data_IF_569117923222
#
_entry.id   IF_569117923222
#
_cell.length_a   1.000
_cell.length_b   1.000
_cell.length_c   1.000
_cell.angle_alpha   90.00
_cell.angle_beta   90.00
_cell.angle_gamma   90.00
#
_symmetry.space_group_name_H-M   'P 1'
#
loop_
_entity.id
_entity.type
_entity.pdbx_description
1 polymer ?
#
# COMPACT_ATOMS: atom_id res chain seq x y z
N UNK A 1 26.42 -23.20 -25.59
CA UNK A 1 25.73 -21.45 -25.24
C UNK A 1 24.38 -20.85 -26.32
N UNK A 2 23.27 -20.59 -25.35
CA UNK A 2 22.56 -20.02 -26.00
C UNK A 2 23.42 -18.52 -26.44
N UNK A 3 22.63 -18.30 -27.81
CA UNK A 3 23.54 -17.14 -28.30
C UNK A 3 22.45 -16.15 -27.87
N UNK A 4 23.29 -15.06 -27.80
CA UNK A 4 22.36 -13.27 -26.83
C UNK A 4 21.23 -12.89 -27.37
N UNK A 5 20.92 -13.23 -28.47
CA UNK A 5 19.85 -13.12 -29.89
C UNK A 5 18.49 -13.65 -29.04
N UNK A 6 18.62 -15.09 -29.09
CA UNK A 6 17.54 -16.21 -28.30
C UNK A 6 17.53 -15.92 -27.34
N UNK A 7 18.02 -15.61 -26.03
CA UNK A 7 17.95 -14.89 -25.01
C UNK A 7 16.90 -13.93 -24.89
N UNK A 8 16.94 -13.04 -25.59
CA UNK A 8 16.69 -11.36 -25.74
C UNK A 8 15.38 -11.59 -26.59
N UNK A 9 15.32 -12.82 -27.55
CA UNK A 9 14.05 -12.84 -28.45
C UNK A 9 12.98 -13.63 -26.70
N UNK A 10 13.82 -14.87 -26.15
CA UNK A 10 12.80 -15.29 -24.92
C UNK A 10 12.67 -14.89 -23.82
N UNK A 11 13.45 -13.51 -23.52
CA UNK A 11 12.77 -12.63 -22.65
C UNK A 11 11.44 -11.96 -23.25
N UNK A 12 11.48 -11.30 -24.72
CA UNK A 12 10.32 -10.80 -25.41
C UNK A 12 9.13 -11.22 -25.53
N UNK A 13 9.44 -12.61 -25.58
CA UNK A 13 8.52 -13.78 -25.94
C UNK A 13 7.74 -14.02 -24.21
N UNK A 14 8.42 -13.60 -23.04
CA UNK A 14 7.35 -13.53 -21.95
C UNK A 14 6.72 -12.29 -21.28
N UNK A 15 7.31 -11.47 -22.07
CA UNK A 15 6.55 -10.27 -22.01
C UNK A 15 5.36 -10.00 -22.45
N UNK A 16 4.89 -11.22 -23.48
CA UNK A 16 3.79 -10.59 -24.47
C UNK A 16 2.47 -11.20 -24.05
N UNK A 17 2.35 -12.39 -23.19
CA UNK A 17 1.19 -13.04 -22.83
C UNK A 17 0.97 -12.34 -21.52
N UNK A 18 0.43 -11.01 -21.17
CA UNK A 18 -0.50 -10.56 -20.45
C UNK A 18 -2.01 -10.64 -20.74
N UNK A 19 -2.92 -11.03 -21.06
CA UNK A 19 -4.06 -10.98 -20.91
C UNK A 19 -4.24 -9.47 -20.69
N UNK A 20 -5.38 -8.37 -21.78
CA UNK A 20 -5.44 -6.92 -21.44
C UNK A 20 -6.97 -6.97 -21.83
N UNK A 21 -7.34 -5.69 -21.24
CA UNK A 21 -8.72 -5.39 -21.39
C UNK A 21 -8.58 -3.99 -21.74
N UNK A 22 -9.18 -3.43 -22.70
CA UNK A 22 -9.40 -2.08 -23.63
C UNK A 22 -10.53 -1.84 -23.13
N UNK A 23 -10.96 -1.04 -22.37
CA UNK A 23 -11.82 0.56 -22.25
C UNK A 23 -11.06 1.41 -22.50
N UNK A 24 -12.74 2.52 -22.82
CA UNK A 24 -12.35 4.01 -22.76
C UNK A 24 -12.82 4.57 -20.92
N UNK A 25 -12.24 5.74 -21.15
CA UNK A 25 -12.94 5.93 -19.51
C UNK A 25 -14.48 5.97 -19.46
N UNK A 26 -15.63 6.43 -20.24
CA UNK A 26 -16.90 6.03 -20.92
C UNK A 26 -17.78 4.84 -20.03
N UNK A 27 -16.48 4.11 -20.09
CA UNK A 27 -17.15 2.11 -19.44
C UNK A 27 -16.76 2.03 -18.54
N UNK A 28 -15.75 3.01 -17.13
CA UNK A 28 -15.49 3.26 -16.04
C UNK A 28 -16.67 3.84 -14.99
N UNK A 29 -16.87 3.31 -14.06
CA UNK A 29 -17.76 4.14 -12.54
C UNK A 29 -17.81 5.60 -12.90
N UNK A 30 -19.04 6.01 -13.19
CA UNK A 30 -18.93 7.44 -13.00
C UNK A 30 -18.75 8.31 -11.31
N UNK A 31 -18.46 7.19 -10.74
CA UNK A 31 -18.45 7.60 -9.23
C UNK A 31 -16.93 8.06 -9.21
N UNK A 32 -15.77 7.41 -9.97
CA UNK A 32 -14.28 7.60 -9.82
C UNK A 32 -14.20 8.85 -9.99
N UNK A 33 -12.92 9.45 -9.96
CA UNK A 33 -12.17 10.75 -10.39
C UNK A 33 -11.60 10.68 -11.50
N UNK A 34 -11.51 11.25 -12.14
CA UNK A 34 -11.17 11.42 -13.71
C UNK A 34 -9.54 10.37 -13.41
N UNK A 35 -8.51 10.80 -12.58
CA UNK A 35 -7.28 10.25 -12.38
C UNK A 35 -7.62 8.47 -12.29
N UNK A 36 -8.45 8.39 -11.51
CA UNK A 36 -8.72 7.10 -11.15
C UNK A 36 -8.57 6.11 -12.11
N UNK A 37 -10.05 6.51 -13.06
CA UNK A 37 -10.12 6.33 -14.24
C UNK A 37 -9.25 5.85 -15.23
N UNK A 38 -8.65 6.63 -15.06
CA UNK A 38 -7.14 6.70 -16.23
C UNK A 38 -6.34 6.07 -15.93
N UNK A 39 -5.77 5.85 -14.33
CA UNK A 39 -5.04 4.29 -13.68
C UNK A 39 -5.78 3.03 -14.05
N UNK A 40 -7.00 3.36 -13.39
CA UNK A 40 -8.10 1.72 -13.59
C UNK A 40 -7.80 1.36 -15.52
N UNK A 41 -7.94 1.95 -16.39
CA UNK A 41 -7.91 1.81 -17.47
C UNK A 41 -7.05 1.45 -17.86
N UNK A 42 -5.53 1.69 -17.54
CA UNK A 42 -4.30 1.42 -17.82
C UNK A 42 -3.93 0.31 -17.15
N UNK A 43 -4.35 0.32 -15.77
CA UNK A 43 -4.18 -1.18 -15.18
C UNK A 43 -4.82 -2.03 -15.67
N UNK A 44 -5.74 -1.95 -16.57
CA UNK A 44 -7.02 -3.29 -16.92
C UNK A 44 -6.26 -3.14 -18.33
N UNK A 45 -5.26 -2.32 -18.93
CA UNK A 45 -4.91 -2.51 -20.30
C UNK A 45 -3.81 -3.14 -20.32
N UNK A 46 -2.79 -3.01 -18.95
CA UNK A 46 -1.59 -3.74 -18.24
C UNK A 46 -2.12 -5.51 -18.04
N UNK A 47 -3.39 -5.66 -17.37
CA UNK A 47 -3.56 -6.89 -16.81
C UNK A 47 -2.86 -7.14 -15.49
N UNK A 48 -1.40 -7.03 -15.74
CA UNK A 48 -0.84 -6.95 -14.26
C UNK A 48 0.19 -5.95 -13.95
N UNK A 49 -0.74 -5.06 -13.00
CA UNK A 49 -0.30 -4.00 -12.66
C UNK A 49 0.09 -3.35 -11.05
N UNK A 50 0.65 -2.33 -10.64
CA UNK A 50 0.41 -1.49 -9.42
C UNK A 50 0.38 -0.86 -9.25
N UNK A 51 -0.73 -0.33 -8.11
CA UNK A 51 -1.25 0.69 -7.95
C UNK A 51 -0.38 1.25 -6.64
N UNK A 52 0.94 2.09 -6.36
CA UNK A 52 1.47 2.81 -5.36
C UNK A 52 1.44 4.33 -5.38
N UNK A 53 -0.26 4.67 -4.10
CA UNK A 53 -1.26 5.79 -4.78
C UNK A 53 -0.63 5.96 -2.71
N UNK A 54 -0.62 7.49 -2.39
CA UNK A 54 -0.68 7.49 -1.08
C UNK A 54 -1.99 7.28 -0.23
N UNK A 55 -2.05 7.08 0.65
CA UNK A 55 -3.32 6.59 1.59
C UNK A 55 -4.56 8.36 1.41
N UNK A 56 -5.65 7.75 1.10
CA UNK A 56 -6.48 9.26 0.84
C UNK A 56 -6.87 8.65 -1.00
N UNK A 57 -6.27 8.79 -1.58
CA UNK A 57 -6.19 8.61 -2.92
C UNK A 57 -7.35 7.66 -3.50
N UNK A 58 -7.92 6.95 -2.95
CA UNK A 58 -8.88 6.22 -3.02
C UNK A 58 -8.73 4.35 -3.74
N UNK A 59 -7.38 3.98 -3.68
CA UNK A 59 -7.27 2.86 -3.90
C UNK A 59 -8.23 1.92 -3.89
N UNK A 60 -9.06 2.15 -2.68
CA UNK A 60 -10.42 0.57 -2.58
C UNK A 60 -11.24 1.22 -3.35
N UNK A 61 -11.19 1.99 -4.08
CA UNK A 61 -12.38 2.60 -5.25
C UNK A 61 -11.55 1.72 -6.69
N UNK A 62 -10.88 2.10 -6.75
CA UNK A 62 -9.80 2.14 -7.87
C UNK A 62 -9.78 -0.04 -7.84
N UNK A 63 -9.34 -0.20 -6.82
CA UNK A 63 -9.45 -1.56 -7.09
C UNK A 63 -10.78 -2.73 -7.14
N UNK A 64 -11.61 -2.02 -6.96
CA UNK A 64 -12.96 -2.74 -6.76
C UNK A 64 -13.78 -2.26 -7.99
N UNK A 65 -13.16 -0.95 -9.03
CA UNK A 65 -13.86 -1.01 -10.26
C UNK A 65 -12.90 -1.76 -11.52
N UNK A 66 -11.27 -2.26 -10.84
CA UNK A 66 -10.67 -3.24 -11.73
C UNK A 66 -11.09 -4.08 -12.02
N UNK A 67 -11.39 -5.22 -10.37
CA UNK A 67 -11.27 -6.54 -10.10
C UNK A 67 -13.23 -6.42 -10.98
N UNK A 68 -14.19 -5.46 -10.47
CA UNK A 68 -15.22 -6.02 -11.45
C UNK A 68 -15.22 -6.27 -12.79
N UNK A 69 -14.12 -5.27 -13.46
CA UNK A 69 -14.06 -5.16 -14.82
C UNK A 69 -13.95 -6.36 -15.43
N UNK A 70 -12.71 -7.00 -14.43
CA UNK A 70 -11.99 -7.84 -15.27
C UNK A 70 -13.04 -9.78 -15.24
N UNK A 71 -13.85 -9.39 -13.98
CA UNK A 71 -14.86 -10.42 -13.88
C UNK A 71 -16.00 -10.03 -14.88
N UNK A 72 -16.24 -9.17 -15.09
CA UNK A 72 -17.07 -8.46 -16.49
C UNK A 72 -16.58 -9.20 -17.55
N UNK A 73 -15.92 -9.02 -17.95
CA UNK A 73 -14.81 -9.40 -19.41
C UNK A 73 -14.29 -10.88 -19.54
N UNK A 74 -14.08 -11.71 -18.13
CA UNK A 74 -13.51 -13.21 -18.57
C UNK A 74 -14.59 -13.74 -18.33
N UNK A 75 -15.65 -13.84 -17.24
CA UNK A 75 -16.72 -14.24 -16.96
C UNK A 75 -16.51 -14.69 -15.40
N UNK A 76 -15.01 -14.83 -15.48
CA UNK A 76 -14.44 -15.69 -14.03
C UNK A 76 -14.91 -14.99 -12.85
N UNK A 77 -13.93 -15.35 -11.68
CA UNK A 77 -14.04 -14.45 -10.62
C UNK A 77 -12.92 -13.77 -9.59
N UNK A 78 -12.80 -13.02 -8.98
CA UNK A 78 -11.75 -11.97 -8.98
C UNK A 78 -11.53 -12.35 -6.78
N UNK A 79 -10.35 -12.37 -6.57
CA UNK A 79 -10.31 -12.35 -5.06
C UNK A 79 -9.68 -11.20 -4.77
N UNK A 80 -9.93 -10.09 -4.03
CA UNK A 80 -8.93 -9.17 -3.34
C UNK A 80 -8.58 -9.88 -1.48
N UNK A 81 -7.75 -9.77 -1.56
CA UNK A 81 -6.75 -9.94 -0.57
C UNK A 81 -6.20 -9.26 0.37
N UNK A 82 -6.86 -8.57 1.23
CA UNK A 82 -6.64 -7.17 2.37
C UNK A 82 -6.22 -7.74 3.32
N UNK A 83 -5.72 -7.12 4.44
CA UNK A 83 -5.30 -6.84 6.26
C UNK A 83 -7.03 -7.34 6.92
N UNK A 84 -6.75 -8.32 8.13
CA UNK A 84 -8.44 -8.57 8.78
C UNK A 84 -9.21 -7.43 8.58
N UNK A 85 -8.58 -6.05 8.90
CA UNK A 85 -9.62 -5.50 9.84
C UNK A 85 -10.16 -4.48 8.38
N UNK A 86 -9.35 -4.86 7.23
CA UNK A 86 -10.12 -3.69 5.88
C UNK A 86 -11.28 -4.54 5.06
N UNK A 87 -11.50 -5.99 5.27
CA UNK A 87 -12.18 -6.68 4.16
C UNK A 87 -13.72 -6.16 4.79
N UNK A 88 -14.32 -5.82 6.17
CA UNK A 88 -15.44 -5.54 5.87
C UNK A 88 -15.93 -3.55 5.37
N UNK A 89 -15.08 -2.86 5.53
CA UNK A 89 -14.95 -1.47 5.18
C UNK A 89 -14.88 -1.73 3.47
N UNK A 90 -14.20 -2.87 3.37
CA UNK A 90 -14.01 -2.69 1.41
C UNK A 90 -15.20 -3.62 0.89
N UNK A 91 -16.34 -4.22 1.63
CA UNK A 91 -17.65 -4.73 1.44
C UNK A 91 -18.31 -3.28 1.62
N UNK A 92 -18.75 -2.59 2.55
CA UNK A 92 -19.37 -1.12 2.66
C UNK A 92 -19.02 -0.31 1.41
N UNK A 93 -17.56 -0.24 0.76
CA UNK A 93 -17.43 0.33 0.03
C UNK A 93 -17.78 0.43 -1.57
N UNK A 94 -17.55 -1.32 -1.81
CA UNK A 94 -18.15 -1.79 -2.98
C UNK A 94 -19.93 -1.40 -3.27
N UNK A 95 -20.18 -1.17 -2.46
CA UNK A 95 -21.63 -1.11 -2.15
C UNK A 95 -21.99 0.63 -2.43
N UNK A 96 -21.38 1.29 -2.28
CA UNK A 96 -21.33 2.84 -2.58
C UNK A 96 -20.72 3.06 -4.10
N UNK A 97 -19.98 2.18 -4.71
CA UNK A 97 -19.76 2.56 -5.80
C UNK A 97 -20.48 1.33 -6.99
N UNK A 98 -21.19 0.39 -6.37
CA UNK A 98 -22.22 -0.47 -7.02
C UNK A 98 -21.15 -2.04 -7.47
N UNK A 99 -20.52 -1.55 -6.73
CA UNK A 99 -20.09 -3.53 -7.06
C UNK A 99 -20.14 -4.63 -5.66
N UNK A 100 -20.91 -5.28 -5.75
CA UNK A 100 -20.84 -6.19 -4.57
C UNK A 100 -20.16 -7.19 -4.84
N UNK A 101 -19.47 -7.37 -3.08
CA UNK A 101 -18.29 -7.82 -2.74
C UNK A 101 -18.74 -9.00 -1.87
N UNK A 102 -18.48 -10.20 -2.16
CA UNK A 102 -18.63 -11.31 -0.80
C UNK A 102 -17.46 -11.51 -0.23
N UNK A 103 -17.82 -11.49 0.81
CA UNK A 103 -16.47 -11.74 1.95
C UNK A 103 -16.42 -12.98 2.38
N UNK A 104 -15.81 -13.79 2.30
CA UNK A 104 -14.88 -15.27 2.43
C UNK A 104 -14.51 -15.41 3.43
N UNK A 105 -14.56 -16.19 4.16
CA UNK A 105 -13.99 -17.41 4.84
C UNK A 105 -13.45 -18.44 4.78
N UNK A 106 -14.27 -19.19 4.15
CA UNK A 106 -13.70 -20.09 3.07
C UNK A 106 -14.20 -20.37 1.88
N UNK A 107 -13.28 -21.48 1.10
CA UNK A 107 -13.55 -21.69 -0.26
C UNK A 107 -14.90 -22.04 -0.73
N UNK A 108 -15.79 -22.20 -0.01
CA UNK A 108 -17.38 -22.34 0.02
C UNK A 108 -18.13 -21.35 -0.15
N UNK A 109 -17.76 -19.82 0.28
CA UNK A 109 -18.45 -18.59 0.36
C UNK A 109 -18.31 -17.72 -0.71
N UNK A 110 -17.28 -18.62 -1.72
CA UNK A 110 -17.33 -17.91 -3.08
C UNK A 110 -18.62 -18.03 -3.99
N UNK A 111 -18.73 -16.29 -4.45
CA UNK A 111 -20.10 -15.88 -5.07
C UNK A 111 -19.36 -15.72 -6.78
N UNK A 112 -20.21 -15.75 -7.09
CA UNK A 112 -19.45 -14.96 -9.22
C UNK A 112 -19.82 -13.32 -8.83
N UNK A 113 -18.04 -12.86 -9.30
CA UNK A 113 -18.05 -11.62 -9.26
C UNK A 113 -16.62 -11.39 -8.25
N UNK A 114 -17.09 -10.44 -7.54
CA UNK A 114 -15.87 -9.66 -6.46
C UNK A 114 -15.84 -10.54 -4.91
N UNK A 115 -14.97 -11.07 -4.58
CA UNK A 115 -15.08 -11.65 -3.74
C UNK A 115 -13.42 -11.35 -2.56
N UNK A 116 -14.04 -10.95 -1.22
CA UNK A 116 -12.65 -10.66 -0.34
C UNK A 116 -12.47 -11.85 0.47
N UNK A 117 -11.17 -11.81 1.33
CA UNK A 117 -10.89 -12.38 2.34
C UNK A 117 -9.64 -11.30 2.91
N UNK A 118 -9.23 -12.38 4.01
CA UNK A 118 -7.85 -11.91 4.51
C UNK A 118 -6.69 -12.97 4.54
N UNK A 119 -5.48 -12.20 4.82
CA UNK A 119 -3.97 -13.04 4.40
C UNK A 119 -4.17 -14.32 5.30
N UNK A 120 -4.47 -14.53 6.36
CA UNK A 120 -4.10 -15.55 7.12
C UNK A 120 -5.39 -16.68 6.58
N UNK A 121 -6.17 -16.38 6.19
CA UNK A 121 -7.25 -17.28 5.61
C UNK A 121 -6.88 -17.47 4.39
N UNK A 122 -5.95 -17.88 3.30
CA UNK A 122 -5.53 -17.63 2.15
C UNK A 122 -5.18 -19.67 1.91
N UNK A 123 -4.60 -20.00 3.06
CA UNK A 123 -4.71 -21.29 2.93
C UNK A 123 -5.98 -22.49 2.64
N UNK A 124 -7.32 -21.54 2.77
CA UNK A 124 -8.67 -22.35 2.82
C UNK A 124 -9.01 -22.03 1.26
N UNK A 125 -8.48 -21.22 0.44
CA UNK A 125 -8.89 -21.16 -1.12
C UNK A 125 -7.93 -22.23 -1.70
N UNK A 126 -7.32 -22.96 -1.23
CA UNK A 126 -6.53 -23.98 -1.39
C UNK A 126 -7.12 -24.72 -2.85
N UNK A 127 -6.20 -24.67 -4.10
CA UNK A 127 -7.19 -25.40 -5.70
C UNK A 127 -8.37 -24.54 -6.27
N UNK A 128 -9.06 -23.67 -5.69
CA UNK A 128 -9.77 -22.39 -6.43
C UNK A 128 -8.82 -21.59 -7.71
N UNK A 129 -9.12 -21.31 -8.94
CA UNK A 129 -8.83 -20.68 -9.50
C UNK A 129 -9.73 -19.61 -9.62
N UNK A 130 -8.61 -18.01 -9.42
CA UNK A 130 -9.31 -16.78 -9.40
C UNK A 130 -8.71 -16.28 -11.01
N UNK A 131 -10.12 -15.77 -11.57
CA UNK A 131 -9.34 -14.82 -13.24
C UNK A 131 -8.27 -13.67 -12.88
N UNK A 132 -8.52 -13.16 -11.48
CA UNK A 132 -7.92 -12.18 -10.93
C UNK A 132 -7.91 -12.14 -9.34
N UNK A 133 -6.62 -11.52 -8.87
CA UNK A 133 -5.93 -11.16 -8.14
C UNK A 133 -5.63 -9.86 -7.62
N UNK A 134 -5.98 -9.13 -5.96
CA UNK A 134 -5.97 -7.89 -5.93
C UNK A 134 -5.63 -8.23 -4.83
N UNK A 135 -4.17 -7.76 -4.23
CA UNK A 135 -3.16 -7.49 -2.81
C UNK A 135 -3.73 -6.13 -2.73
N UNK A 136 -4.31 -5.90 -1.73
CA UNK A 136 -4.73 -4.54 -0.73
C UNK A 136 -3.61 -4.52 0.07
N UNK A 137 -2.54 -3.34 0.30
CA UNK A 137 -1.71 -3.49 1.24
C UNK A 137 -0.41 -4.19 0.90
N UNK A 138 -0.42 -4.39 -0.60
CA UNK A 138 0.77 -5.38 -0.86
C UNK A 138 2.39 -5.03 -0.33
N UNK A 139 2.48 -4.21 0.38
CA UNK A 139 3.84 -4.01 1.46
C UNK A 139 3.95 -5.31 2.04
N UNK A 140 2.79 -6.30 2.70
CA UNK A 140 2.90 -7.81 2.94
C UNK A 140 4.10 -8.56 2.17
N UNK A 141 4.75 -7.97 0.95
CA UNK A 141 5.39 -8.67 0.13
C UNK A 141 6.76 -8.41 0.16
N UNK A 142 7.16 -7.50 1.18
CA UNK A 142 8.78 -6.43 1.54
C UNK A 142 9.05 -7.41 1.81
N UNK A 143 9.27 -8.49 2.83
CA UNK A 143 10.29 -9.98 3.28
C UNK A 143 10.60 -10.74 1.99
N UNK A 144 11.49 -10.66 1.03
CA UNK A 144 12.05 -11.92 0.47
C UNK A 144 11.90 -13.21 1.05
N UNK A 145 12.23 -13.49 2.52
CA UNK A 145 12.56 -14.43 2.95
C UNK A 145 11.38 -15.14 3.27
N UNK A 146 10.05 -14.23 3.71
CA UNK A 146 8.86 -14.44 4.08
C UNK A 146 8.19 -15.21 4.18
N UNK A 147 7.61 -16.65 4.55
CA UNK A 147 6.73 -17.53 4.11
C UNK A 147 5.38 -17.05 3.34
N UNK A 148 5.20 -15.93 4.37
CA UNK A 148 3.59 -15.35 3.20
C UNK A 148 4.19 -14.87 2.16
N UNK A 149 4.91 -14.06 1.73
CA UNK A 149 5.29 -13.89 0.31
C UNK A 149 5.40 -14.97 -0.47
N UNK A 150 6.11 -15.63 -0.07
CA UNK A 150 6.32 -16.98 -1.17
C UNK A 150 4.89 -17.45 -1.09
N UNK A 151 4.44 -17.90 -0.52
CA UNK A 151 3.07 -18.26 -0.50
C UNK A 151 2.20 -17.38 -1.12
N UNK A 152 2.17 -16.20 -1.23
CA UNK A 152 1.23 -15.27 -1.98
C UNK A 152 1.45 -15.65 -3.67
N UNK A 153 2.73 -15.78 -3.80
CA UNK A 153 3.40 -15.60 -5.37
C UNK A 153 2.87 -16.93 -6.07
N UNK A 154 3.06 -18.12 -5.25
CA UNK A 154 2.88 -19.66 -5.56
C UNK A 154 1.43 -19.89 -5.85
N UNK A 155 0.53 -19.12 -4.59
CA UNK A 155 -0.87 -19.46 -4.53
C UNK A 155 -1.18 -18.86 -5.99
N UNK A 156 -0.66 -17.78 -6.69
CA UNK A 156 -1.49 -16.70 -7.54
C UNK A 156 -0.61 -17.06 -9.04
N UNK A 157 0.41 -18.29 -8.85
CA UNK A 157 1.58 -17.92 -10.08
C UNK A 157 0.72 -18.39 -11.78
N UNK A 158 -0.78 -19.26 -11.52
CA UNK A 158 -1.50 -19.15 -12.92
C UNK A 158 -2.64 -18.21 -12.70
N UNK A 159 -2.51 -17.08 -12.02
CA UNK A 159 -3.72 -16.19 -12.03
C UNK A 159 -3.50 -14.89 -13.01
N UNK A 160 -4.29 -14.73 -14.29
CA UNK A 160 -3.94 -14.11 -15.32
C UNK A 160 -3.72 -12.66 -14.82
N UNK A 161 -4.95 -11.74 -14.25
CA UNK A 161 -4.96 -11.11 -14.39
C UNK A 161 -4.46 -10.55 -12.36
N UNK A 162 -3.46 -9.63 -12.56
CA UNK A 162 -3.18 -9.32 -11.22
C UNK A 162 -2.69 -7.88 -10.78
N UNK A 163 -3.42 -7.32 -9.29
CA UNK A 163 -2.91 -5.72 -9.07
C UNK A 163 -2.32 -6.01 -7.71
N UNK A 164 -1.31 -5.24 -7.68
CA UNK A 164 -0.62 -4.73 -6.46
C UNK A 164 -0.85 -3.69 -6.13
N UNK A 165 -1.29 -3.18 -4.59
CA UNK A 165 -1.58 -1.90 -3.86
C UNK A 165 -1.71 -1.83 -2.90
N UNK A 166 -0.81 -0.67 -2.59
CA UNK A 166 -0.11 0.16 -1.52
C UNK A 166 0.25 1.41 -1.59
N UNK A 167 0.35 2.43 -0.21
CA UNK A 167 0.90 3.34 -0.10
C UNK A 167 2.54 3.56 -0.02
N UNK A 168 3.33 2.32 0.91
CA UNK A 168 4.44 2.13 0.72
C UNK A 168 4.88 0.59 0.20
N UNK A 169 5.50 1.05 -1.14
CA UNK A 169 5.89 0.00 -1.70
C UNK A 169 7.20 -1.04 -1.33
N UNK A 170 8.01 0.32 -0.94
CA UNK A 170 9.48 -0.16 -0.40
C UNK A 170 9.93 0.72 1.00
N UNK A 171 9.20 0.64 1.68
CA UNK A 171 9.27 1.17 3.09
C UNK A 171 10.36 1.06 3.58
N UNK A 172 11.70 0.08 3.24
CA UNK A 172 13.40 -0.09 3.65
C UNK A 172 13.76 0.39 2.94
N UNK A 173 14.06 -0.46 1.63
CA UNK A 173 15.07 0.02 0.26
C UNK A 173 13.84 -0.44 -0.77
N UNK A 174 14.71 0.26 -2.42
CA UNK A 174 14.28 -0.63 -3.69
C UNK A 174 13.91 -1.56 -3.92
N UNK A 175 14.97 -2.25 -3.35
CA UNK A 175 14.83 -3.85 -3.75
C UNK A 175 13.42 -4.47 -3.54
N UNK A 176 13.02 -4.21 -2.67
CA UNK A 176 11.61 -4.63 -2.20
C UNK A 176 10.71 -4.28 -3.28
N UNK A 177 10.62 -3.64 -4.02
CA UNK A 177 9.97 -3.45 -5.32
C UNK A 177 10.06 -4.70 -6.47
N UNK A 178 11.19 -5.55 -6.25
CA UNK A 178 11.51 -6.96 -7.19
C UNK A 178 10.68 -7.56 -6.05
N UNK A 179 10.09 -7.92 -5.09
CA UNK A 179 8.55 -8.95 -4.44
C UNK A 179 7.44 -8.93 -5.12
N UNK A 180 7.26 -7.63 -5.66
CA UNK A 180 5.86 -6.61 -6.24
C UNK A 180 6.24 -7.34 -8.06
N UNK A 181 7.30 -7.20 -8.69
CA UNK A 181 7.42 -7.22 -9.53
C UNK A 181 7.45 -8.89 -10.06
N UNK A 182 7.74 -9.79 -8.72
CA UNK A 182 7.73 -11.31 -9.24
C UNK A 182 6.31 -11.75 -8.88
N UNK A 183 5.61 -11.32 -7.87
CA UNK A 183 4.21 -11.40 -7.67
C UNK A 183 3.42 -11.27 -8.65
N UNK A 184 4.01 -10.04 -9.45
CA UNK A 184 3.16 -9.75 -10.60
C UNK A 184 3.60 -10.42 -11.91
N UNK A 185 4.62 -11.34 -11.74
CA UNK A 185 5.18 -12.37 -12.78
C UNK A 185 6.09 -11.24 -14.33
N UNK A 186 6.09 -10.24 -13.37
CA UNK A 186 7.22 -8.93 -14.43
C UNK A 186 8.85 -9.69 -15.08
N UNK A 187 9.10 -9.96 -13.54
CA UNK A 187 10.51 -10.54 -13.62
C UNK A 187 10.70 -10.97 -12.16
N UNK A 188 11.55 -11.88 -11.45
CA UNK A 188 11.94 -12.28 -11.28
C UNK A 188 13.01 -11.48 -10.31
N UNK A 189 12.90 -11.63 -8.87
CA UNK A 189 13.45 -10.89 -7.71
C UNK A 189 15.08 -10.78 -8.08
N UNK A 190 15.64 -12.03 -8.60
CA UNK A 190 17.25 -12.42 -8.78
C UNK A 190 17.23 -11.42 -9.98
N UNK A 191 16.75 -11.96 -10.90
CA UNK A 191 16.84 -11.08 -12.21
C UNK A 191 16.72 -9.50 -12.12
N UNK A 192 15.95 -9.02 -11.34
CA UNK A 192 16.06 -7.49 -10.61
C UNK A 192 17.36 -6.73 -9.81
N UNK A 193 17.39 -8.02 -8.90
CA UNK A 193 18.84 -7.51 -8.83
C UNK A 193 19.95 -7.60 -9.25
N UNK A 194 20.32 -8.68 -9.83
CA UNK A 194 21.28 -8.63 -11.01
C UNK A 194 21.74 -7.44 -12.20
N UNK A 195 20.13 -6.94 -12.69
CA UNK A 195 20.29 -6.28 -13.87
C UNK A 195 20.53 -4.75 -12.79
N UNK A 196 19.84 -4.51 -12.06
CA UNK A 196 19.96 -3.17 -11.39
C UNK A 196 20.23 -2.64 -10.33
N UNK A 197 21.14 -3.88 -9.68
CA UNK A 197 21.75 -3.23 -8.34
C UNK A 197 23.03 -4.17 -8.54
N UNK A 198 23.64 -3.73 -7.28
CA UNK A 198 25.35 -4.38 -7.27
C UNK A 198 25.63 -4.10 -5.38
N UNK A 199 26.08 -4.71 -5.08
CA UNK A 199 26.88 -4.90 -3.40
C UNK A 199 27.74 -3.71 -3.28
N UNK A 200 27.01 -3.79 -2.05
CA UNK A 200 27.79 -2.24 -1.86
C UNK A 200 29.30 -2.76 -1.04
N UNK A 201 30.84 -2.42 -1.88
CA UNK A 201 31.86 -2.97 -1.12
C UNK A 201 32.29 -3.07 -0.29
N UNK A 202 31.65 -2.28 0.91
CA UNK A 202 32.03 -2.68 2.25
C UNK A 202 31.19 -3.62 3.26
N UNK A 203 30.28 -4.22 2.58
CA UNK A 203 29.16 -5.09 3.70
C UNK A 203 28.28 -6.00 2.34
N UNK A 204 28.54 -6.89 2.04
CA UNK A 204 27.85 -8.04 1.30
C UNK A 204 25.79 -8.11 1.70
N UNK A 205 25.48 -7.07 2.55
CA UNK A 205 24.64 -7.37 3.15
C UNK A 205 23.75 -5.84 2.18
N UNK A 206 24.88 -5.45 2.13
CA UNK A 206 23.82 -3.57 1.51
C UNK A 206 23.61 -4.20 -0.23
N UNK A 207 22.93 -3.73 -0.44
CA UNK A 207 22.38 -3.45 -2.43
C UNK A 207 22.54 -2.18 -2.52
N UNK A 208 23.26 -1.61 -3.54
CA UNK A 208 22.48 0.07 -4.19
C UNK A 208 22.70 0.00 -5.63
N UNK A 209 21.58 0.43 -5.81
CA UNK A 209 21.49 1.08 -7.50
C UNK A 209 22.61 1.14 -8.45
N UNK A 210 22.36 0.59 -9.28
CA UNK A 210 23.95 0.90 -9.95
C UNK A 210 23.51 2.32 -11.03
N UNK A 211 24.47 3.22 -11.11
CA UNK A 211 24.32 4.16 -11.16
C UNK A 211 23.94 4.20 -12.80
N UNK A 212 24.64 3.53 -13.90
CA UNK A 212 24.48 3.58 -15.11
C UNK A 212 23.45 2.20 -15.38
N UNK A 213 22.18 2.31 -14.35
CA UNK A 213 21.12 1.71 -14.64
C UNK A 213 19.74 2.26 -14.11
N UNK A 214 20.53 3.18 -13.46
CA UNK A 214 18.95 4.36 -12.67
C UNK A 214 18.14 4.43 -13.67
N UNK A 215 18.30 5.38 -14.85
CA UNK A 215 16.90 5.77 -15.86
C UNK A 215 16.38 4.50 -16.20
N UNK A 216 17.15 3.37 -16.49
CA UNK A 216 16.51 2.07 -16.96
C UNK A 216 15.54 1.58 -15.85
N UNK A 217 16.13 1.82 -14.85
CA UNK A 217 15.44 0.63 -13.72
C UNK A 217 14.27 1.86 -13.15
N UNK A 218 13.88 3.09 -13.33
CA UNK A 218 12.23 4.20 -13.22
C UNK A 218 12.08 4.02 -14.35
N UNK A 219 12.08 3.59 -15.88
CA UNK A 219 11.86 3.23 -16.76
C UNK A 219 10.87 2.19 -16.61
N UNK A 220 11.88 1.21 -16.06
CA UNK A 220 11.06 -0.67 -15.48
C UNK A 220 9.87 -0.44 -14.45
N UNK A 221 10.34 0.55 -13.91
CA UNK A 221 9.26 0.56 -12.79
C UNK A 221 8.00 1.53 -13.35
N UNK A 222 8.03 2.44 -13.72
CA UNK A 222 6.56 3.04 -14.71
C UNK A 222 6.06 1.93 -15.75
N UNK A 223 6.82 1.05 -16.51
CA UNK A 223 5.98 0.24 -17.42
C UNK A 223 4.99 -0.21 -16.73
N UNK A 224 5.02 -0.57 -15.41
CA UNK A 224 4.04 -1.30 -14.53
C UNK A 224 3.68 -1.12 -13.40
N UNK A 225 4.02 0.13 -12.75
CA UNK A 225 3.84 0.52 -11.28
C UNK A 225 3.37 1.99 -11.63
N UNK A 226 2.20 2.34 -11.01
CA UNK A 226 1.75 3.83 -11.40
C UNK A 226 2.34 4.19 -9.54
N UNK A 227 3.52 5.41 -9.67
CA UNK A 227 3.66 5.69 -8.34
C UNK A 227 2.94 7.27 -8.16
N UNK A 228 1.97 7.72 -7.21
CA UNK A 228 1.26 8.86 -7.03
C UNK A 228 1.12 9.46 -5.20
N UNK A 229 1.81 10.70 -5.31
CA UNK A 229 1.46 10.90 -3.73
C UNK A 229 0.25 12.15 -3.73
N UNK A 230 0.04 12.51 -5.16
CA UNK A 230 -1.17 13.51 -5.13
C UNK A 230 -1.94 13.45 -6.27
N UNK A 231 -3.14 13.65 -6.61
CA UNK A 231 -3.39 14.08 -8.07
C UNK A 231 -2.55 14.48 -9.22
N UNK A 232 -2.32 16.07 -8.19
CA UNK A 232 -1.28 16.62 -9.20
C UNK A 232 -0.13 16.57 -9.82
N UNK A 233 0.24 15.54 -9.08
CA UNK A 233 1.49 14.13 -9.63
C UNK A 233 1.58 13.44 -10.91
N UNK A 234 -0.17 13.12 -11.34
CA UNK A 234 -0.10 13.24 -12.49
C UNK A 234 -1.02 14.62 -13.61
N UNK A 235 -1.27 15.37 -12.91
CA UNK A 235 -1.48 16.78 -13.61
C UNK A 235 -3.05 17.03 -13.37
N UNK A 236 -3.34 16.53 -12.26
CA UNK A 236 -4.94 16.62 -12.22
C UNK A 236 -5.16 17.68 -11.18
N UNK A 237 -5.49 18.87 -11.48
CA UNK A 237 -6.32 19.97 -10.17
C UNK A 237 -7.52 19.64 -9.77
N UNK A 238 -7.13 18.89 -8.69
CA UNK A 238 -8.18 18.56 -7.48
C UNK A 238 -8.60 18.86 -6.08
N UNK A 239 -9.50 19.98 -6.00
CA UNK A 239 -9.56 20.33 -4.11
C UNK A 239 -9.98 19.44 -2.82
N UNK A 240 -9.31 19.39 -2.43
CA UNK A 240 -9.20 18.63 -1.36
C UNK A 240 -8.25 17.87 -0.62
N UNK A 241 -7.29 17.92 -2.16
CA UNK A 241 -5.88 16.91 -1.79
C UNK A 241 -4.74 17.23 -1.28
N UNK A 242 -5.17 18.65 -0.96
CA UNK A 242 -4.01 19.63 0.23
C UNK A 242 -3.75 19.49 1.40
N UNK A 243 -3.11 18.91 2.37
CA UNK A 243 -3.32 18.39 3.68
C UNK A 243 -3.67 19.27 4.37
N UNK A 244 -3.97 19.28 5.47
CA UNK A 244 -3.82 20.62 6.91
C UNK A 244 -2.23 20.26 7.09
N UNK A 245 -1.82 21.05 7.96
CA UNK A 245 -0.56 21.12 8.60
C UNK A 245 -1.05 19.24 9.39
N UNK A 246 0.71 18.86 9.85
CA UNK A 246 0.45 17.95 10.73
C UNK A 246 2.12 18.24 11.37
N UNK A 247 1.25 18.40 13.04
CA UNK A 247 1.79 18.90 13.59
C UNK A 247 2.27 17.92 14.84
N UNK A 248 3.74 17.89 15.27
CA UNK A 248 4.14 16.96 15.93
C UNK A 248 5.10 17.08 17.03
N UNK A 249 4.30 16.59 18.34
CA UNK A 249 4.38 17.14 19.69
C UNK A 249 5.14 16.17 20.71
N UNK A 250 6.05 16.53 21.00
CA UNK A 250 6.89 15.29 21.88
C UNK A 250 6.87 15.52 23.28
N UNK A 251 6.92 14.85 24.18
CA UNK A 251 5.96 14.69 25.69
C UNK A 251 6.98 13.87 26.41
N UNK A 252 7.98 13.81 26.78
CA UNK A 252 8.86 13.69 27.59
C UNK A 252 8.34 13.58 28.76
N UNK A 253 8.52 12.41 29.93
CA UNK A 253 8.08 11.85 31.33
C UNK A 253 8.88 12.08 31.92
N UNK A 254 10.31 11.26 31.97
CA UNK A 254 11.30 11.38 32.88
C UNK A 254 12.53 12.26 32.13
N UNK A 255 12.57 13.67 32.28
CA UNK A 255 13.50 14.42 31.83
C UNK A 255 14.98 14.02 32.57
N UNK A 256 15.49 13.74 33.11
CA UNK A 256 17.11 13.60 33.76
C UNK A 256 17.76 12.35 33.56
N UNK A 257 16.83 11.48 32.99
CA UNK A 257 17.51 10.48 32.87
C UNK A 257 18.92 10.56 31.45
N UNK A 258 20.00 10.33 31.91
CA UNK A 258 20.97 10.05 30.88
C UNK A 258 20.31 9.11 29.42
N UNK A 259 20.17 9.73 28.02
CA UNK A 259 20.16 9.55 26.81
C UNK A 259 21.39 8.63 26.57
N UNK A 260 21.07 7.15 26.18
CA UNK A 260 22.10 6.41 25.86
C UNK A 260 22.12 6.11 24.56
N UNK A 261 22.43 6.37 23.88
CA UNK A 261 22.84 6.31 22.27
C UNK A 261 23.04 4.74 21.46
N UNK A 262 22.96 3.72 22.55
CA UNK A 262 22.72 2.71 22.00
C UNK A 262 22.16 1.51 23.13
N UNK A 263 21.26 1.61 23.01
CA UNK A 263 20.02 0.33 23.84
C UNK A 263 19.89 -0.48 23.18
N UNK A 264 20.17 -1.94 23.43
CA UNK A 264 19.72 -3.38 22.74
C UNK A 264 18.22 -3.84 23.37
N UNK A 265 17.68 -4.17 22.39
CA UNK A 265 16.15 -4.21 22.32
C UNK A 265 15.40 -4.79 23.68
N UNK A 266 16.45 -5.58 24.11
CA UNK A 266 15.74 -5.91 25.21
C UNK A 266 15.89 -5.01 26.67
N UNK A 267 16.72 -3.79 26.57
CA UNK A 267 17.04 -2.68 27.39
C UNK A 267 15.65 -1.69 27.04
N UNK A 268 15.74 -1.14 25.80
CA UNK A 268 14.85 -0.61 25.39
C UNK A 268 13.62 -1.69 25.62
N UNK A 269 12.84 -2.47 25.71
CA UNK A 269 11.74 -3.17 26.44
C UNK A 269 11.68 -2.78 28.08
N UNK A 270 12.82 -3.24 28.62
CA UNK A 270 13.24 -2.48 30.32
C UNK A 270 12.50 -1.38 30.77
N UNK A 271 12.91 -0.60 29.60
CA UNK A 271 12.69 1.34 30.05
C UNK A 271 11.40 1.47 29.29
N UNK A 272 11.28 0.96 28.78
CA UNK A 272 9.68 1.10 28.38
C UNK A 272 8.34 0.23 29.37
N UNK A 273 8.65 -0.59 29.85
CA UNK A 273 7.78 -1.52 31.28
C UNK A 273 8.22 -0.47 32.13
N UNK A 274 9.49 0.48 32.55
CA UNK A 274 9.56 0.84 33.68
C UNK A 274 8.87 2.50 33.72
N UNK A 275 8.57 2.94 32.57
CA UNK A 275 7.94 4.23 32.64
C UNK A 275 6.81 4.03 32.23
N UNK A 276 5.86 2.93 32.18
CA UNK A 276 4.81 3.00 31.73
C UNK A 276 3.34 3.61 32.19
N UNK A 277 3.56 3.50 33.76
CA UNK A 277 2.27 4.52 34.29
C UNK A 277 2.90 5.82 34.39
N UNK A 278 3.97 6.46 34.18
CA UNK A 278 3.91 8.20 33.72
C UNK A 278 3.12 7.83 32.46
N UNK A 279 4.16 7.58 31.23
CA UNK A 279 3.33 7.39 29.68
C UNK A 279 2.04 7.81 29.73
N UNK A 280 1.40 6.67 30.59
CA UNK A 280 0.18 6.61 30.56
C UNK A 280 -0.69 7.61 30.93
N UNK A 281 -0.03 7.93 32.46
CA UNK A 281 -0.72 8.98 33.22
C UNK A 281 -0.20 10.35 32.20
N UNK A 282 0.67 11.01 31.49
CA UNK A 282 0.61 12.06 31.21
C UNK A 282 0.00 11.97 29.82
N UNK A 283 -0.60 10.82 29.23
CA UNK A 283 -1.44 11.04 28.04
C UNK A 283 -2.76 11.06 28.22
N UNK A 284 -3.25 10.47 29.59
CA UNK A 284 -4.29 10.47 29.73
C UNK A 284 -4.95 11.74 29.97
N UNK A 285 -3.74 12.49 30.87
CA UNK A 285 -3.82 14.26 31.14
C UNK A 285 -4.14 14.79 30.09
N UNK A 286 -3.61 14.96 28.81
CA UNK A 286 -4.05 15.46 28.01
C UNK A 286 -5.00 15.10 27.11
N UNK A 287 -5.79 14.00 27.11
CA UNK A 287 -7.05 13.72 26.34
C UNK A 287 -7.82 14.07 27.48
N UNK A 288 -7.46 14.18 28.98
CA UNK A 288 -8.75 14.74 29.94
C UNK A 288 -9.02 16.46 29.78
N UNK A 289 -7.88 17.34 29.88
CA UNK A 289 -7.43 18.14 30.05
C UNK A 289 -7.94 19.05 28.38
N UNK A 290 -8.77 17.96 27.63
CA UNK A 290 -9.46 18.72 26.61
C UNK A 290 -10.25 17.84 25.98
N UNK A 291 -11.72 18.14 26.79
CA UNK A 291 -12.87 17.35 26.93
C UNK A 291 -13.93 17.22 25.43
N UNK A 292 -13.70 18.60 24.83
CA UNK A 292 -14.61 19.01 23.91
C UNK A 292 -14.20 17.97 22.36
N UNK A 293 -12.67 17.44 22.53
CA UNK A 293 -12.17 17.04 21.52
C UNK A 293 -12.01 15.53 21.30
N UNK A 294 -12.56 14.79 19.99
CA UNK A 294 -11.99 13.76 19.67
C UNK A 294 -10.71 13.39 19.75
N UNK A 295 -10.43 11.87 20.26
CA UNK A 295 -8.77 11.80 20.53
C UNK A 295 -8.95 10.18 20.34
N UNK A 296 -7.42 10.12 19.32
CA UNK A 296 -7.29 8.58 19.20
C UNK A 296 -5.99 8.35 19.94
N UNK A 297 -5.98 6.96 20.72
CA UNK A 297 -4.76 6.62 21.35
C UNK A 297 -4.08 5.83 20.86
N UNK A 298 -2.96 5.50 20.56
CA UNK A 298 -2.24 4.86 20.29
C UNK A 298 -1.37 4.06 21.33
N UNK A 299 -0.81 2.52 21.14
CA UNK A 299 -0.48 1.43 22.39
C UNK A 299 0.26 0.58 21.47
N UNK A 300 1.23 -0.04 22.06
CA UNK A 300 2.10 -1.44 21.54
C UNK A 300 1.94 -2.28 22.36
N UNK A 301 1.69 -2.08 23.89
CA UNK A 301 1.78 -2.90 24.82
C UNK A 301 -0.04 -3.17 25.44
N UNK A 302 -0.03 -4.38 26.03
CA UNK A 302 -1.70 -4.61 26.45
C UNK A 302 -2.03 -3.62 27.68
N UNK A 303 -0.95 -3.46 28.72
CA UNK A 303 -1.04 -2.86 30.10
C UNK A 303 -0.76 -1.72 29.35
N UNK A 304 -0.27 -0.82 28.66
CA UNK A 304 -0.72 0.54 28.13
C UNK A 304 -2.03 0.93 27.80
N UNK A 305 -2.72 -0.30 27.10
CA UNK A 305 -4.22 -0.05 26.34
C UNK A 305 -5.26 -0.41 27.92
N UNK A 306 -4.77 -1.04 28.64
CA UNK A 306 -6.16 -1.70 29.65
C UNK A 306 -6.04 -0.09 31.18
N UNK A 307 -4.16 0.89 30.71
CA UNK A 307 -3.70 1.66 31.88
C UNK A 307 -4.69 3.04 31.03
N UNK A 308 -4.40 3.37 30.24
CA UNK A 308 -5.47 4.49 29.03
C UNK A 308 -6.83 4.05 29.15
N UNK A 309 -7.17 2.75 28.83
CA UNK A 309 -8.68 2.73 29.35
C UNK A 309 -9.27 2.90 30.50
N UNK A 310 -8.53 3.10 31.61
CA UNK A 310 -8.95 2.84 32.86
C UNK A 310 -8.63 4.61 33.17
N UNK A 311 -7.35 5.40 33.04
CA UNK A 311 -7.15 6.91 32.85
C UNK A 311 -7.99 7.93 32.32
N UNK A 312 -8.65 7.29 31.56
CA UNK A 312 -9.53 8.01 30.24
C UNK A 312 -10.53 7.81 30.36
N UNK A 313 -11.91 9.04 30.78
CA UNK A 313 -13.40 8.05 30.76
C UNK A 313 -14.06 8.30 29.87
N UNK A 314 -14.73 7.10 29.49
CA UNK A 314 -15.44 7.77 28.55
C UNK A 314 -14.83 6.77 27.45
N UNK A 315 -13.19 6.43 27.25
CA UNK A 315 -12.79 5.69 26.17
C UNK A 315 -13.11 4.27 26.00
N UNK A 316 -12.97 4.27 24.85
CA UNK A 316 -13.51 2.65 24.00
C UNK A 316 -12.53 1.76 23.56
N UNK A 317 -11.97 1.03 24.68
CA UNK A 317 -10.85 0.57 24.14
C UNK A 317 -11.15 -1.41 23.40
N UNK A 318 -10.12 -1.14 22.39
CA UNK A 318 -10.15 -2.62 20.83
C UNK A 318 -8.98 -2.75 20.88
N UNK A 319 -9.17 -4.49 21.81
CA UNK A 319 -8.32 -5.24 21.68
C UNK A 319 -7.94 -6.62 21.12
N UNK A 320 -6.54 -6.64 20.43
CA UNK A 320 -6.49 -8.05 19.87
C UNK A 320 -7.55 -9.30 19.92
N UNK A 321 -7.79 -9.56 21.61
CA UNK A 321 -8.78 -10.52 21.66
C UNK A 321 -10.02 -10.50 21.41
N UNK A 322 -10.73 -8.90 21.59
CA UNK A 322 -11.95 -8.84 21.05
C UNK A 322 -12.73 -9.37 19.71
N UNK A 323 -14.22 -9.93 19.92
CA UNK A 323 -14.73 -10.42 18.79
C UNK A 323 -14.65 -9.56 17.43
N UNK A 324 -14.50 -10.12 16.57
CA UNK A 324 -14.69 -9.42 15.07
C UNK A 324 -15.74 -8.40 14.47
N UNK A 325 -16.96 -9.01 15.68
CA UNK A 325 -18.20 -8.01 15.59
C UNK A 325 -18.14 -6.71 16.71
N UNK A 326 -17.24 -6.59 17.66
CA UNK A 326 -17.00 -5.90 18.99
C UNK A 326 -16.48 -5.23 18.57
N UNK A 327 -14.73 -5.41 17.48
CA UNK A 327 -14.07 -4.84 17.40
C UNK A 327 -14.84 -3.70 15.63
N UNK A 328 -15.32 -3.74 14.74
CA UNK A 328 -15.97 -3.52 14.08
C UNK A 328 -17.06 -2.24 14.57
N UNK A 329 -17.85 -2.73 15.37
CA UNK A 329 -18.46 -1.73 15.90
C UNK A 329 -18.11 -0.76 16.67
N UNK A 330 -16.86 -0.78 17.72
CA UNK A 330 -16.47 0.11 18.22
C UNK A 330 -15.71 0.90 17.37
N UNK A 331 -15.06 0.27 16.53
CA UNK A 331 -14.27 1.11 15.70
C UNK A 331 -15.47 2.16 14.71
N UNK A 332 -16.24 1.90 14.68
CA UNK A 332 -17.56 2.15 13.75
C UNK A 332 -18.09 3.63 14.50
N UNK A 333 -18.26 3.33 15.60
CA UNK A 333 -18.72 4.00 16.91
C UNK A 333 -17.87 5.44 16.80
N UNK A 334 -16.19 5.03 16.94
CA UNK A 334 -15.63 5.86 16.81
C UNK A 334 -15.65 7.15 15.51
N UNK A 335 -15.66 6.26 14.26
CA UNK A 335 -15.62 6.85 13.12
C UNK A 335 -17.01 8.15 12.59
N UNK A 336 -18.12 7.86 13.44
CA UNK A 336 -19.44 8.56 13.85
C UNK A 336 -19.26 9.22 14.77
N UNK A 337 -18.25 9.72 15.48
CA UNK A 337 -18.01 10.51 16.67
C UNK A 337 -18.85 10.46 17.59
N UNK A 338 -19.30 9.34 17.85
CA UNK A 338 -20.08 8.70 19.37
C UNK A 338 -19.59 8.51 20.22
N UNK A 339 -17.79 7.88 20.07
CA UNK A 339 -17.07 7.61 21.01
C UNK A 339 -15.78 9.35 20.96
N UNK A 340 -15.73 9.60 22.38
CA UNK A 340 -14.95 10.67 22.62
C UNK A 340 -13.56 10.28 22.43
N UNK A 341 -12.75 9.49 23.08
CA UNK A 341 -11.45 8.28 23.22
C UNK A 341 -11.56 6.93 22.57
N UNK A 342 -10.91 6.73 21.82
CA UNK A 342 -10.34 5.51 21.28
C UNK A 342 -9.22 5.09 21.81
N UNK A 343 -8.81 3.87 21.88
CA UNK A 343 -7.62 3.07 22.35
C UNK A 343 -7.36 2.06 21.95
N UNK A 344 -6.66 1.90 20.72
CA UNK A 344 -5.95 0.68 20.60
C UNK A 344 -4.72 0.70 19.95
N UNK A 345 -4.15 -0.51 19.20
CA UNK A 345 -2.82 -0.72 18.59
C UNK A 345 -2.74 -0.29 17.51
N UNK A 346 -1.47 0.31 16.83
CA UNK A 346 -1.37 0.22 14.95
C UNK A 346 -1.28 -1.08 14.32
N UNK A 347 -1.30 -2.20 14.94
CA UNK A 347 -1.47 -3.43 14.67
C UNK A 347 -2.89 -3.63 14.45
N UNK A 348 -3.84 -3.31 15.40
CA UNK A 348 -5.44 -3.84 15.25
C UNK A 348 -5.88 -2.93 13.99
N UNK A 349 -5.63 -1.21 14.74
CA UNK A 349 -6.94 -0.50 13.39
C UNK A 349 -5.79 0.59 13.11
N UNK A 350 -4.39 0.24 12.82
CA UNK A 350 -3.78 0.87 11.91
C UNK A 350 -3.75 0.90 10.32
N UNK A 351 -5.02 0.15 10.38
CA UNK A 351 -4.99 -0.49 8.61
C UNK A 351 -6.60 -0.23 8.10
N UNK A 352 -6.80 0.21 7.51
CA UNK A 352 -8.30 0.39 6.41
C UNK A 352 -9.26 1.23 6.76
N UNK A 353 -9.03 1.73 8.32
CA UNK A 353 -10.30 2.90 8.99
C UNK A 353 -9.45 4.15 8.46
N UNK A 354 -11.07 4.86 8.38
CA UNK A 354 -11.06 6.38 7.78
C UNK A 354 -11.85 7.13 9.14
N UNK A 355 -10.71 8.36 9.19
CA UNK A 355 -10.85 9.07 10.51
C UNK A 355 -10.86 10.14 10.73
N UNK A 356 -11.45 10.50 9.50
CA UNK A 356 -11.24 12.48 9.29
C UNK A 356 -11.79 13.52 10.04
N UNK A 357 -12.80 12.62 11.11
CA UNK A 357 -13.48 13.38 12.05
C UNK A 357 -12.68 13.45 13.39
N UNK A 358 -11.35 12.79 13.41
CA UNK A 358 -10.27 13.04 14.85
C UNK A 358 -9.37 13.71 13.74
N UNK A 359 -8.73 14.77 14.99
CA UNK A 359 -7.63 15.47 14.34
C UNK A 359 -6.68 15.02 15.62
N UNK A 360 -6.80 15.28 16.41
CA UNK A 360 -5.68 14.74 17.83
C UNK A 360 -5.56 13.69 18.08
N UNK A 361 -4.15 13.18 17.70
CA UNK A 361 -3.77 11.99 18.42
C UNK A 361 -2.52 11.35 19.41
N UNK A 362 -2.34 10.53 19.56
CA UNK A 362 -1.45 10.37 21.08
C UNK A 362 -0.91 8.91 20.95
N UNK A 363 0.51 8.86 20.58
CA UNK A 363 1.26 7.55 20.76
C UNK A 363 1.78 7.31 22.23
N UNK A 364 1.61 6.61 22.49
CA UNK A 364 2.23 5.93 24.23
C UNK A 364 2.96 5.28 24.10
N UNK A 365 4.38 5.61 23.69
CA UNK A 365 5.69 5.24 23.31
C UNK A 365 5.34 4.92 21.69
N UNK A 366 6.39 4.41 20.93
CA UNK A 366 6.24 3.74 19.20
C UNK A 366 7.86 2.55 19.26
N UNK A 367 6.85 2.10 18.07
CA UNK A 367 7.03 0.50 17.96
C UNK A 367 8.39 1.20 17.07
N UNK A 368 9.37 0.54 16.62
CA UNK A 368 10.12 0.48 15.57
C UNK A 368 10.04 0.18 14.05
N UNK A 369 8.85 0.05 14.20
CA UNK A 369 8.07 0.29 12.81
C UNK A 369 7.71 1.18 12.24
N UNK A 370 8.21 2.51 11.09
CA UNK A 370 7.77 3.61 10.30
C UNK A 370 7.13 3.58 9.88
N UNK A 371 6.53 2.19 9.34
CA UNK A 371 5.16 2.06 8.55
C UNK A 371 3.89 1.60 9.75
N UNK A 372 4.10 0.94 10.38
CA UNK A 372 2.80 1.12 11.55
C UNK A 372 2.53 2.50 11.87
N UNK A 373 3.48 3.22 12.02
CA UNK A 373 3.37 4.96 12.94
C UNK A 373 2.77 5.61 11.63
N UNK A 374 3.70 5.27 10.24
CA UNK A 374 3.11 6.29 9.15
C UNK A 374 1.64 5.80 8.90
N UNK A 375 1.12 4.59 8.74
CA UNK A 375 -0.19 4.07 8.76
C UNK A 375 -1.09 4.57 9.57
N UNK A 376 -1.18 4.75 10.36
CA UNK A 376 -1.48 5.26 12.08
C UNK A 376 -1.80 6.33 11.81
N UNK A 377 -0.90 7.29 11.73
CA UNK A 377 -1.17 8.93 11.25
C UNK A 377 -1.67 9.05 10.02
N UNK A 378 -1.78 8.55 9.25
CA UNK A 378 -2.35 8.27 7.93
C UNK A 378 -4.17 7.90 8.14
N UNK A 379 -4.48 7.19 9.34
CA UNK A 379 -5.69 7.16 9.31
C UNK A 379 -6.60 8.72 9.94
N UNK A 380 -6.02 9.64 10.19
CA UNK A 380 -6.84 11.11 10.67
C UNK A 380 -6.32 11.99 9.65
N UNK A 381 -5.14 12.10 9.28
CA UNK A 381 -4.24 12.88 8.13
C UNK A 381 -3.85 12.44 7.01
N UNK A 382 -5.73 12.66 6.07
CA UNK A 382 -5.62 12.06 5.15
C UNK A 382 -6.74 13.01 4.32
N UNK A 383 -6.92 12.39 2.81
CA UNK A 383 -8.65 13.10 1.91
C UNK A 383 -9.41 13.84 2.96
N UNK A 384 -10.09 14.85 3.12
CA UNK A 384 -11.12 15.05 3.70
C UNK A 384 -11.23 15.53 4.94
N UNK A 385 -9.38 15.67 5.56
CA UNK A 385 -9.56 16.28 6.72
C UNK A 385 -8.95 17.49 6.45
N UNK A 386 -10.23 18.67 7.51
CA UNK A 386 -9.85 19.71 7.22
C UNK A 386 -9.53 20.53 8.44
N UNK A 387 -8.94 19.63 9.01
CA UNK A 387 -8.40 20.53 10.47
C UNK A 387 -7.09 20.20 10.47
N UNK A 388 -6.09 21.31 11.07
CA UNK A 388 -4.68 20.44 11.50
C UNK A 388 -4.62 19.59 12.22
N UNK A 389 -3.68 18.78 12.19
CA UNK A 389 -3.46 17.27 12.70
C UNK A 389 -2.77 17.36 13.72
N UNK A 390 -2.70 17.23 15.04
CA UNK A 390 -1.66 17.21 16.15
C UNK A 390 -1.80 15.68 16.82
N UNK A 391 -0.08 15.36 16.83
CA UNK A 391 0.27 13.87 16.70
C UNK A 391 1.13 14.00 18.16
N UNK A 392 0.49 14.21 19.32
CA UNK A 392 1.55 13.49 20.18
C UNK A 392 2.27 12.25 20.35
N UNK A 393 3.60 12.50 20.83
CA UNK A 393 4.36 11.32 21.08
C UNK A 393 4.95 11.30 22.35
N UNK A 394 4.16 10.56 23.48
CA UNK A 394 4.64 10.35 24.66
C UNK A 394 5.69 9.48 24.97
N UNK A 395 6.81 9.94 25.19
CA UNK A 395 7.80 8.51 25.66
C UNK A 395 9.11 8.96 26.71
N UNK A 396 9.58 8.08 27.14
CA UNK A 396 10.60 8.40 28.30
C UNK A 396 11.98 8.99 27.38
N UNK A 397 12.84 9.55 28.14
CA UNK A 397 13.77 10.05 27.52
C UNK A 397 14.96 9.11 26.95
N UNK A 398 15.13 7.78 27.37
CA UNK A 398 15.62 6.64 27.08
C UNK A 398 14.78 6.05 26.07
N UNK A 399 14.18 6.38 25.39
CA UNK A 399 13.65 5.78 23.82
C UNK A 399 13.75 6.93 22.66
N UNK A 400 14.18 7.96 23.05
CA UNK A 400 14.89 8.77 21.81
C UNK A 400 15.46 8.33 20.57
N UNK A 401 16.32 6.96 20.94
CA UNK A 401 16.93 6.32 19.72
C UNK A 401 15.94 5.35 19.44
N UNK A 402 14.80 5.35 19.40
CA UNK A 402 13.46 5.11 18.93
C UNK A 402 13.04 5.97 18.17
N UNK A 403 12.61 7.47 18.52
CA UNK A 403 12.21 8.47 17.70
C UNK A 403 13.25 8.64 16.47
N UNK A 404 14.59 8.68 17.03
CA UNK A 404 15.40 9.24 16.06
C UNK A 404 15.52 7.84 14.52
N UNK A 405 15.19 6.95 15.27
CA UNK A 405 15.33 5.74 14.71
C UNK A 405 14.18 5.82 13.17
N UNK A 406 12.91 6.12 13.94
CA UNK A 406 11.64 6.16 13.12
C UNK A 406 11.53 7.54 11.72
N UNK A 407 12.34 8.95 12.53
CA UNK A 407 12.73 10.42 11.78
C UNK A 407 13.48 9.68 10.56
N UNK A 408 14.59 9.22 10.66
CA UNK A 408 15.58 8.71 9.77
C UNK A 408 14.90 7.65 8.95
N UNK A 409 13.87 6.94 9.63
CA UNK A 409 12.95 6.03 8.51
C UNK A 409 12.41 6.92 7.53
N UNK A 410 11.26 7.56 8.55
CA UNK A 410 10.72 8.78 7.60
C UNK A 410 10.93 9.69 6.71
N UNK A 411 12.41 10.09 6.60
CA UNK A 411 13.28 10.53 6.09
C UNK A 411 13.59 10.01 4.96
N UNK A 412 14.12 8.60 4.93
CA UNK A 412 14.44 7.89 3.83
C UNK A 412 13.36 7.48 2.95
N UNK A 413 12.37 6.84 3.72
CA UNK A 413 11.19 6.80 2.97
C UNK A 413 10.53 7.75 1.95
N UNK A 414 10.61 9.02 2.58
CA UNK A 414 9.99 10.54 2.29
C UNK A 414 11.22 10.84 0.59
N UNK A 415 12.46 10.61 0.85
CA UNK A 415 13.35 10.64 -0.15
C UNK A 415 13.12 9.80 -1.05
N UNK A 416 12.79 8.33 -0.82
CA UNK A 416 12.22 7.30 -1.99
C UNK A 416 10.85 7.61 -2.96
N UNK A 417 10.05 8.31 -1.90
CA UNK A 417 8.87 8.23 -2.54
C UNK A 417 8.39 9.75 -3.22
N UNK A 418 9.72 10.11 -3.23
CA UNK A 418 9.74 11.50 -3.90
C UNK A 418 11.04 11.49 -5.13
N UNK A 419 11.84 10.96 -5.19
CA UNK A 419 12.31 9.81 -5.98
C UNK A 419 11.35 9.10 -7.00
N UNK A 420 11.02 8.41 -6.63
CA UNK A 420 10.17 7.43 -7.17
C UNK A 420 9.13 8.29 -8.46
N UNK A 421 8.12 8.77 -7.63
CA UNK A 421 7.26 9.61 -7.75
C UNK A 421 8.27 10.92 -9.16
N UNK A 422 8.71 11.60 -8.92
CA UNK A 422 9.87 12.36 -9.77
C UNK A 422 10.35 11.04 -11.15
N UNK A 423 11.02 10.24 -10.75
CA UNK A 423 11.56 9.50 -11.89
C UNK A 423 10.45 9.36 -12.85
N UNK A 424 9.04 8.56 -11.91
CA UNK A 424 8.28 7.87 -12.94
C UNK A 424 7.36 8.77 -13.40
N UNK A 425 6.93 10.12 -13.16
CA UNK A 425 6.09 11.15 -13.50
C UNK A 425 5.65 11.42 -15.05
N UNK A 426 6.93 11.38 -15.46
CA UNK A 426 6.42 12.02 -16.85
C UNK A 426 6.71 10.38 -17.66
N UNK A 427 7.15 9.30 -17.50
CA UNK A 427 6.75 8.05 -18.03
C UNK A 427 5.65 7.35 -18.25
N UNK A 428 4.92 7.64 -16.44
CA UNK A 428 3.41 7.03 -16.09
C UNK A 428 2.56 8.21 -17.04
N UNK A 429 2.54 9.52 -16.88
CA UNK A 429 1.29 10.56 -17.92
C UNK A 429 1.56 10.03 -19.27
N UNK A 430 2.74 9.33 -19.79
CA UNK A 430 3.04 8.93 -21.36
C UNK A 430 1.99 8.23 -21.86
N UNK A 431 2.52 7.16 -20.55
CA UNK A 431 1.49 5.98 -20.98
C UNK A 431 0.16 5.69 -20.51
N UNK A 432 -0.45 6.83 -19.17
CA UNK A 432 -2.24 7.23 -19.08
C UNK A 432 -2.44 7.64 -20.61
N UNK A 433 -1.62 9.11 -21.20
CA UNK A 433 -2.18 9.44 -22.01
C UNK A 433 -1.79 8.74 -23.42
N UNK A 434 -1.43 7.61 -23.57
CA UNK A 434 -1.07 6.78 -24.88
C UNK A 434 -2.74 5.61 -24.93
N UNK A 435 -2.95 5.23 -23.78
CA UNK A 435 -4.08 4.83 -23.88
C UNK A 435 -5.24 5.62 -23.42
N UNK A 436 -5.28 7.02 -23.75
CA UNK A 436 -6.44 7.52 -24.54
C UNK A 436 -6.21 7.94 -25.69
N UNK A 437 -5.45 8.11 -26.43
CA UNK A 437 -5.57 7.88 -27.90
C UNK A 437 -6.35 7.03 -28.43
N UNK A 438 -7.82 7.38 -29.11
CA UNK A 438 -8.94 7.09 -29.79
C UNK A 438 -7.94 6.43 -31.01
N UNK A 439 -7.46 5.30 -31.25
CA UNK A 439 -6.95 5.32 -32.36
C UNK A 439 -7.87 5.25 -33.46
N UNK A 440 -7.81 5.88 -34.40
CA UNK A 440 -8.37 6.83 -35.63
C UNK A 440 -8.23 5.46 -36.78
N UNK A 441 -8.62 4.38 -36.82
CA UNK A 441 -8.56 3.57 -38.18
C UNK A 441 -7.48 4.06 -39.13
N UNK A 442 -6.27 3.53 -38.92
CA UNK A 442 -5.46 4.21 -40.18
C UNK A 442 -6.25 3.35 -41.33
N UNK A 443 -6.67 4.03 -42.54
CA UNK A 443 -6.95 3.85 -43.40
C UNK A 443 -5.52 4.02 -44.43
N UNK A 444 -5.06 3.01 -45.06
CA UNK A 444 -3.70 3.58 -45.62
C UNK A 444 -4.16 3.86 -46.80
N UNK A 445 -3.70 5.11 -47.46
CA UNK A 445 -4.04 5.81 -48.90
C UNK A 445 -3.06 5.32 -49.82
N UNK A 446 -1.92 4.34 -49.27
CA UNK A 446 -1.28 3.81 -50.44
C UNK A 446 -0.93 2.13 -50.30
N UNK A 447 -0.71 1.59 -50.93
CA UNK A 447 -0.51 0.32 -50.69
C UNK A 447 0.86 0.15 -50.13
N UNK A 448 1.40 -1.08 -49.24
CA UNK A 448 2.94 -0.87 -48.89
C UNK A 448 3.19 -2.02 -49.86
N UNK A 449 4.20 -1.07 -50.20
CA UNK A 449 5.30 -2.25 -51.15
C UNK A 449 6.12 -3.34 -50.61
N UNK A 450 6.31 -4.55 -50.53
CA UNK A 450 7.62 -5.06 -49.88
C UNK A 450 8.74 -4.22 -50.29
N UNK A 451 10.08 -4.09 -49.71
CA UNK A 451 10.82 -3.38 -50.16
C UNK A 451 11.74 -4.72 -50.81
N UNK A 452 12.22 -4.52 -52.14
CA UNK A 452 12.99 -5.12 -53.29
C UNK A 452 13.75 -6.23 -52.63
N UNK A 453 14.49 -6.09 -51.29
CA UNK A 453 15.29 -7.22 -50.97
C UNK A 453 15.08 -8.18 -49.68
N UNK A 454 13.51 -8.15 -49.71
CA UNK A 454 12.28 -9.55 -49.44
C UNK A 454 12.43 -10.31 -49.68
N UNK A 455 12.05 -9.92 -51.34
CA UNK A 455 11.72 -10.81 -52.30
C UNK A 455 12.30 -12.05 -52.60
N UNK A 456 13.54 -11.54 -52.15
CA UNK A 456 14.51 -12.73 -52.58
C UNK A 456 15.26 -13.49 -51.45
N UNK A 457 14.14 -13.72 -50.58
CA UNK A 457 14.43 -14.29 -49.57
C UNK A 457 13.49 -15.61 -49.55
N UNK A 458 12.75 -15.15 -50.36
CA UNK A 458 11.81 -16.89 -51.30
C UNK A 458 12.48 -17.51 -52.33
N UNK A 459 13.70 -17.32 -52.73
CA UNK A 459 14.24 -18.08 -53.86
C UNK A 459 15.26 -19.20 -53.69
N UNK A 460 15.50 -18.57 -52.84
CA UNK A 460 16.60 -19.80 -51.87
C UNK A 460 16.14 -20.46 -50.69
N UNK A 461 15.10 -21.40 -50.71
CA UNK A 461 14.96 -22.13 -50.14
C UNK A 461 14.15 -23.71 -50.82
#
# INVERSE_FOLDING_TARGET
MENYTDFVVHKSERAVHTDSIALTVDDLNNKLYDFQKDIVRWALAKGRAAIFADCGLGKTAMQLEWAHRVCVHTGGNALIVAPLTVSPQTVGEGLKFGVPVTLCETADDIQPGVNITNYEKLDKFAGVHFSAVVLDESSILKSFTGKVRNQIIDFFSDTPFRLACTATPAPNDFMELGNHAEFLGIMSYSEMLSMFFVHDGGQTSKWRLKGHAEDVFWQWLGSWAVVMNSPADLGYDLPGYDLPPLRVHEVIVDGDAPITESMTLTQRREARRATLAERCQAAADLVNGDPGEQWLVWCDLNSESEALAHGIPDAVEVKGSDKASMKSSRLLSFSMGFSRALVTKPSIAGFGMNWQNCHKMIFVGLSDSYEQYYQAVRRCWRFGQSEPVDVYIVISAREGAVKANIERKQADCDKMRAAMGEQTREIVKKQLQSTCRLTTPYEPQTTMTLPAWEEFRHECA
#
